data_IF_881237648644
#
_entry.id   IF_881237648644
#
_cell.length_a   1.000
_cell.length_b   1.000
_cell.length_c   1.000
_cell.angle_alpha   90.00
_cell.angle_beta   90.00
_cell.angle_gamma   90.00
#
_symmetry.space_group_name_H-M   'P 1'
#
loop_
_entity.id
_entity.type
_entity.pdbx_description
1 polymer ?
#
# COMPACT_ATOMS: atom_id res chain seq x y z
N UNK A 1 -29.13 -12.56 -13.43
CA UNK A 1 -27.94 -11.93 -12.36
C UNK A 1 -28.14 -12.70 -10.56
N UNK A 2 -26.65 -13.37 -10.57
CA UNK A 2 -26.78 -13.41 -8.98
C UNK A 2 -26.43 -12.69 -8.11
N UNK A 3 -26.69 -13.37 -7.11
CA UNK A 3 -26.80 -12.09 -5.83
C UNK A 3 -24.58 -12.24 -5.54
N UNK A 4 -24.70 -11.42 -4.97
CA UNK A 4 -23.13 -11.03 -4.67
C UNK A 4 -22.93 -12.60 -3.17
N UNK A 5 -21.71 -12.87 -3.05
CA UNK A 5 -20.99 -13.39 -1.56
C UNK A 5 -21.61 -12.53 -0.43
N UNK A 6 -21.10 -11.32 -0.78
CA UNK A 6 -21.61 -9.66 0.38
C UNK A 6 -23.02 -9.54 0.78
N UNK A 7 -24.04 -9.97 -0.47
CA UNK A 7 -25.43 -10.12 0.19
C UNK A 7 -25.99 -11.01 0.50
N UNK A 8 -25.10 -12.08 0.88
CA UNK A 8 -25.83 -13.17 1.68
C UNK A 8 -25.19 -13.36 3.24
N UNK A 9 -24.11 -12.35 3.43
CA UNK A 9 -23.88 -11.58 5.03
C UNK A 9 -24.91 -11.24 5.85
N UNK A 10 -24.70 -11.74 7.00
CA UNK A 10 -25.99 -11.97 7.95
C UNK A 10 -25.98 -10.52 8.39
N UNK A 11 -24.25 -9.65 8.72
CA UNK A 11 -24.35 -8.58 8.86
C UNK A 11 -23.83 -7.80 8.40
N UNK A 12 -24.32 -6.16 8.09
CA UNK A 12 -24.19 -5.16 7.46
C UNK A 12 -24.10 -4.27 7.96
N UNK A 13 -23.24 -3.19 7.73
CA UNK A 13 -23.28 -1.78 8.36
C UNK A 13 -22.69 -0.95 7.02
N UNK A 14 -22.73 0.60 7.51
CA UNK A 14 -22.13 1.60 6.63
C UNK A 14 -21.42 2.06 7.62
N UNK A 15 -20.21 2.71 6.41
CA UNK A 15 -18.91 2.70 7.20
C UNK A 15 -18.82 4.91 6.43
N UNK A 16 -18.89 5.54 7.38
CA UNK A 16 -18.85 7.04 7.58
C UNK A 16 -17.15 7.13 7.15
N UNK A 17 -17.48 7.80 5.98
CA UNK A 17 -15.21 7.59 5.41
C UNK A 17 -15.49 9.21 5.61
N UNK A 18 -14.50 9.88 6.24
CA UNK A 18 -14.19 11.33 6.57
C UNK A 18 -12.66 11.65 6.07
N UNK A 19 -12.34 12.78 4.86
CA UNK A 19 -10.89 13.26 5.06
C UNK A 19 -11.42 14.63 5.67
N UNK A 20 -10.47 15.22 5.11
CA UNK A 20 -9.75 16.59 5.53
C UNK A 20 -8.98 17.54 4.85
N UNK A 21 -9.18 18.43 4.79
CA UNK A 21 -8.24 19.57 4.23
C UNK A 21 -6.48 19.42 4.91
N UNK A 22 -5.40 20.21 4.42
CA UNK A 22 -4.57 21.19 4.99
C UNK A 22 -5.18 22.03 6.14
N UNK A 23 -6.12 22.22 5.91
CA UNK A 23 -6.19 23.41 7.14
C UNK A 23 -7.51 22.57 8.26
N UNK A 24 -7.63 21.18 8.15
CA UNK A 24 -8.16 20.30 9.06
C UNK A 24 -9.97 20.11 9.00
N UNK A 25 -10.37 21.35 7.79
CA UNK A 25 -11.80 21.24 7.29
C UNK A 25 -12.57 20.00 6.93
N UNK A 26 -13.55 19.25 6.94
CA UNK A 26 -13.81 18.65 6.09
C UNK A 26 -14.04 18.80 4.93
N UNK A 27 -13.99 17.41 4.16
CA UNK A 27 -14.29 16.95 2.51
C UNK A 27 -15.27 16.02 2.34
N UNK A 28 -16.01 16.80 1.16
CA UNK A 28 -16.80 15.58 1.23
C UNK A 28 -16.69 14.34 0.11
N UNK A 29 -15.47 14.44 -0.30
CA UNK A 29 -14.80 13.63 -1.28
C UNK A 29 -13.14 13.13 -0.86
N UNK A 30 -13.41 11.99 -0.58
CA UNK A 30 -12.20 11.12 -0.39
C UNK A 30 -11.37 10.42 -1.39
N UNK A 31 -10.13 10.34 -1.32
CA UNK A 31 -9.62 9.27 -2.33
C UNK A 31 -9.41 7.95 -2.03
N UNK A 32 -8.59 6.98 -2.61
CA UNK A 32 -7.99 5.66 -1.82
C UNK A 32 -7.13 5.60 -1.00
N UNK A 33 -6.31 6.65 -1.26
CA UNK A 33 -5.37 6.50 0.33
C UNK A 33 -5.64 7.15 1.43
N UNK A 34 -6.71 8.26 1.50
CA UNK A 34 -7.29 8.55 2.62
C UNK A 34 -7.86 7.37 3.71
N UNK A 35 -9.28 7.12 2.32
CA UNK A 35 -9.99 5.90 3.11
C UNK A 35 -8.97 4.53 3.49
N UNK A 36 -8.62 4.07 2.89
CA UNK A 36 -7.43 2.84 3.27
C UNK A 36 -6.92 3.40 4.42
N UNK A 37 -6.38 4.16 4.57
CA UNK A 37 -5.43 4.70 5.54
C UNK A 37 -6.35 4.47 6.82
N UNK A 38 -7.54 5.11 6.88
CA UNK A 38 -8.32 5.12 7.75
C UNK A 38 -8.75 3.94 8.20
N UNK A 39 -9.12 3.37 7.39
CA UNK A 39 -9.77 1.66 7.88
C UNK A 39 -8.76 1.34 8.22
N UNK A 40 -7.32 1.36 7.70
CA UNK A 40 -5.93 0.28 8.18
C UNK A 40 -5.59 0.89 9.77
N UNK A 41 -5.82 2.13 10.32
CA UNK A 41 -4.95 2.78 11.96
C UNK A 41 -6.70 3.44 12.13
N UNK A 42 -7.32 3.77 11.75
CA UNK A 42 -8.17 4.30 12.31
C UNK A 42 -8.18 5.95 12.79
N UNK A 43 -7.41 6.53 11.89
CA UNK A 43 -7.02 7.87 11.79
C UNK A 43 -7.82 8.85 10.53
N UNK A 44 -8.12 9.85 11.02
CA UNK A 44 -8.33 10.51 9.57
C UNK A 44 -7.32 11.47 9.25
N UNK A 45 -7.33 11.46 7.86
CA UNK A 45 -6.00 11.97 7.38
C UNK A 45 -6.52 12.41 6.36
N UNK A 46 -5.83 13.56 5.53
CA UNK A 46 -5.96 14.06 4.37
C UNK A 46 -5.72 13.24 3.05
N UNK A 47 -6.52 13.60 2.20
CA UNK A 47 -6.48 13.19 0.67
C UNK A 47 -5.20 12.86 0.27
N UNK A 48 -4.74 11.93 0.02
CA UNK A 48 -3.45 11.40 -1.04
C UNK A 48 -2.60 10.48 0.42
N UNK A 49 -2.91 11.17 1.25
CA UNK A 49 -1.44 10.17 2.41
C UNK A 49 -2.14 9.03 2.69
N UNK A 50 -1.12 8.17 2.89
CA UNK A 50 -0.79 6.86 3.35
C UNK A 50 -0.26 6.36 4.65
N UNK A 51 -0.81 5.64 5.13
CA UNK A 51 -0.39 5.12 6.94
C UNK A 51 0.03 6.46 7.79
N UNK A 52 -0.51 7.66 7.84
CA UNK A 52 0.06 8.87 8.35
C UNK A 52 -1.22 9.76 8.55
N UNK A 53 -1.35 10.13 10.10
CA UNK A 53 -2.18 10.96 10.19
C UNK A 53 -2.59 12.48 9.97
N UNK A 54 -3.22 13.53 10.14
CA UNK A 54 -3.68 14.75 9.34
C UNK A 54 -2.53 15.36 9.80
N UNK A 55 -1.84 15.41 10.49
CA UNK A 55 -0.23 15.91 11.29
C UNK A 55 0.83 15.32 10.36
N UNK A 56 0.84 14.34 9.29
CA UNK A 56 2.05 13.91 8.69
C UNK A 56 3.11 12.83 9.72
N UNK A 57 2.41 12.23 10.62
CA UNK A 57 2.97 11.52 11.51
C UNK A 57 2.53 10.17 11.20
N UNK A 58 3.51 8.95 11.31
CA UNK A 58 2.69 8.27 11.26
C UNK A 58 2.19 6.96 12.09
N UNK A 59 1.35 6.45 11.90
CA UNK A 59 0.32 6.03 12.64
C UNK A 59 0.34 4.23 12.13
N UNK A 60 0.72 3.01 13.42
CA UNK A 60 0.84 1.80 13.21
C UNK A 60 -0.93 1.38 12.89
N UNK A 61 -0.54 0.51 11.84
CA UNK A 61 -1.91 0.00 10.97
C UNK A 61 -1.87 -0.94 11.97
N UNK A 62 -3.45 -1.74 11.46
CA UNK A 62 -3.22 -3.22 11.74
C UNK A 62 -2.89 -4.50 11.74
N UNK A 63 -2.17 -4.00 10.70
CA UNK A 63 -1.30 -4.82 9.89
C UNK A 63 -0.40 -5.20 10.81
N UNK A 64 -0.07 -4.26 10.67
CA UNK A 64 1.58 -4.22 11.41
C UNK A 64 1.35 -4.27 13.35
N UNK A 65 0.23 -4.20 13.23
CA UNK A 65 0.06 -4.53 14.61
C UNK A 65 -0.58 -6.18 14.71
N UNK A 66 -0.98 -6.74 14.15
CA UNK A 66 -1.05 -8.15 14.03
C UNK A 66 0.42 -8.76 13.75
N UNK A 67 1.29 -8.53 13.15
CA UNK A 67 2.39 -8.62 13.00
C UNK A 67 3.51 -9.09 14.38
N UNK A 68 3.28 -7.53 14.66
CA UNK A 68 3.89 -7.76 16.05
C UNK A 68 3.42 -8.72 17.13
N UNK A 69 2.04 -8.66 17.05
CA UNK A 69 1.47 -9.90 18.10
C UNK A 69 1.56 -11.77 17.89
N UNK A 70 2.46 -11.57 16.37
CA UNK A 70 2.86 -12.81 15.90
C UNK A 70 1.89 -13.48 15.05
N UNK A 71 0.63 -12.85 14.56
CA UNK A 71 -0.12 -13.36 13.27
C UNK A 71 0.42 -13.24 12.21
N UNK A 72 -0.04 -14.35 11.08
CA UNK A 72 0.65 -14.49 9.66
C UNK A 72 -0.39 -13.04 9.23
N UNK A 73 0.36 -12.35 8.22
CA UNK A 73 -0.06 -11.29 7.66
C UNK A 73 0.01 -11.33 6.19
N UNK A 74 -1.26 -10.11 5.90
CA UNK A 74 -0.76 -10.70 3.69
C UNK A 74 -1.45 -9.94 3.06
N UNK A 75 -1.03 -9.32 1.86
CA UNK A 75 -2.22 -8.02 1.49
C UNK A 75 -1.62 -8.95 -0.25
N UNK A 76 -3.18 -9.37 -0.38
CA UNK A 76 -3.55 -9.49 -1.59
C UNK A 76 -4.66 -8.45 -2.53
N UNK A 77 -4.16 -7.95 -3.88
CA UNK A 77 -4.71 -7.28 -4.70
C UNK A 77 -4.54 -7.21 -6.37
N UNK A 78 -5.41 -6.89 -7.07
CA UNK A 78 -5.93 -7.05 -8.11
C UNK A 78 -4.89 -5.93 -8.25
N UNK A 79 -4.61 -4.59 -7.91
CA UNK A 79 -3.98 -3.58 -8.29
C UNK A 79 -2.18 -3.83 -8.42
N UNK A 80 -1.19 -2.66 -8.28
CA UNK A 80 -0.35 -2.76 -8.18
C UNK A 80 -0.29 -3.00 -6.24
N UNK A 81 0.75 -3.18 -6.22
CA UNK A 81 0.88 -3.38 -4.44
C UNK A 81 1.51 -2.33 -4.08
N UNK A 82 1.78 -1.25 -4.78
CA UNK A 82 2.52 0.07 -4.11
C UNK A 82 1.22 1.00 -4.49
N UNK A 83 0.06 0.82 -4.75
CA UNK A 83 -0.98 1.65 -4.81
C UNK A 83 -1.58 1.70 -3.67
N UNK A 84 -2.24 2.91 -3.13
CA UNK A 84 -2.69 3.45 -2.03
C UNK A 84 -3.22 2.47 -1.64
N UNK A 85 -4.39 1.74 -1.67
CA UNK A 85 -5.26 0.88 -0.68
C UNK A 85 -4.52 -0.78 -0.40
N UNK A 86 -3.45 -0.99 -1.03
CA UNK A 86 -2.47 -2.25 -0.57
C UNK A 86 -1.64 -1.88 0.56
N UNK A 87 -1.44 -0.28 -0.11
CA UNK A 87 -0.09 0.23 0.45
C UNK A 87 -0.58 0.82 2.13
N UNK A 88 -1.61 1.54 1.78
CA UNK A 88 -1.80 1.83 3.84
C UNK A 88 -1.91 0.92 4.83
N UNK A 89 -1.96 -0.32 4.49
CA UNK A 89 -1.79 -1.35 5.56
C UNK A 89 -0.64 -1.58 6.30
N UNK A 90 0.62 -1.51 5.02
CA UNK A 90 1.82 -1.49 5.60
C UNK A 90 3.48 -0.74 4.83
N UNK A 91 2.67 0.15 4.88
CA UNK A 91 3.79 1.55 4.34
C UNK A 91 3.05 3.26 4.84
N UNK A 92 4.03 4.17 4.59
CA UNK A 92 3.28 5.51 5.56
C UNK A 92 4.19 6.64 4.46
N UNK A 93 3.73 6.66 3.75
CA UNK A 93 4.31 8.21 3.04
C UNK A 93 3.16 9.55 2.59
N UNK A 94 3.85 10.47 2.83
CA UNK A 94 3.10 11.47 2.50
C UNK A 94 2.06 11.83 1.34
N UNK A 95 2.73 11.29 0.15
CA UNK A 95 1.44 11.32 -1.18
C UNK A 95 2.19 10.04 -1.69
N UNK A 96 0.68 9.44 -1.81
CA UNK A 96 0.54 7.84 -2.43
C UNK A 96 1.47 7.45 -3.84
N UNK A 97 1.92 9.07 -4.31
CA UNK A 97 2.81 8.96 -5.60
C UNK A 97 4.16 8.70 -5.60
N UNK A 98 4.11 8.70 -4.03
CA UNK A 98 5.75 8.02 -3.40
C UNK A 98 5.90 6.66 -3.70
N UNK A 99 6.11 5.99 -4.91
CA UNK A 99 5.66 4.69 -4.81
C UNK A 99 6.73 3.84 -4.91
N UNK A 100 7.85 4.53 -5.66
CA UNK A 100 9.34 3.85 -5.36
C UNK A 100 10.39 4.71 -5.30
N UNK A 101 11.80 4.28 -4.79
CA UNK A 101 13.17 5.01 -4.82
C UNK A 101 13.30 6.15 -5.95
N UNK A 102 12.42 6.32 -7.44
CA UNK A 102 12.11 6.78 -8.52
C UNK A 102 11.10 8.34 -8.41
N UNK A 103 9.90 7.70 -8.08
CA UNK A 103 8.92 8.59 -7.58
C UNK A 103 8.88 9.04 -6.16
N UNK A 104 9.38 9.12 -5.54
CA UNK A 104 9.85 9.83 -3.95
C UNK A 104 10.20 11.12 -4.47
N UNK A 105 11.00 11.21 -5.05
CA UNK A 105 11.73 12.16 -5.98
C UNK A 105 10.53 13.79 -6.17
N UNK A 106 9.71 13.11 -6.29
CA UNK A 106 8.63 13.97 -7.14
C UNK A 106 8.56 13.70 -8.74
N UNK A 107 7.78 14.04 -9.15
CA UNK A 107 7.35 14.02 -10.69
C UNK A 107 6.05 14.22 -11.06
N UNK A 108 5.56 13.06 -11.77
CA UNK A 108 4.59 13.60 -12.90
C UNK A 108 3.74 11.95 -12.61
N UNK A 109 2.25 11.94 -12.51
CA UNK A 109 1.77 11.19 -11.91
C UNK A 109 0.06 11.32 -11.83
N UNK A 110 -0.75 10.38 -13.07
CA UNK A 110 -2.13 10.80 -13.26
C UNK A 110 -2.49 11.86 -13.81
N UNK A 111 -1.32 12.51 -14.66
CA UNK A 111 -1.01 13.49 -15.26
C UNK A 111 -0.81 15.38 -14.47
N UNK A 112 -0.87 14.65 -13.20
CA UNK A 112 -0.41 15.65 -12.02
C UNK A 112 1.20 15.80 -11.93
N UNK A 113 1.57 16.90 -11.68
CA UNK A 113 2.54 17.20 -11.32
C UNK A 113 2.49 17.40 -9.72
N UNK A 114 3.48 16.56 -9.05
CA UNK A 114 3.89 16.66 -7.94
C UNK A 114 5.19 17.00 -7.30
N UNK A 115 5.73 17.51 -5.41
CA UNK A 115 6.55 17.74 -5.57
C UNK A 115 7.60 16.65 -5.14
N UNK A 116 7.13 15.12 -4.31
CA UNK A 116 7.80 14.25 -3.97
C UNK A 116 7.23 14.36 -2.87
N UNK A 117 7.78 13.10 -2.08
CA UNK A 117 7.92 13.05 -0.10
C UNK A 117 8.95 12.97 0.43
N UNK A 118 10.03 14.52 0.29
CA UNK A 118 11.42 14.76 0.51
C UNK A 118 11.37 14.35 2.28
N UNK A 119 10.55 14.62 3.03
CA UNK A 119 10.34 14.13 4.60
C UNK A 119 10.78 12.43 4.80
N UNK A 120 9.69 11.90 3.83
CA UNK A 120 9.55 10.09 3.85
C UNK A 120 11.10 9.87 3.26
N UNK A 121 12.31 10.74 2.57
CA UNK A 121 13.78 9.82 2.08
C UNK A 121 14.35 9.34 3.31
N UNK A 122 15.21 8.01 2.94
CA UNK A 122 15.43 7.76 3.91
C UNK A 122 16.85 8.35 3.97
N UNK A 123 17.61 9.07 3.37
CA UNK A 123 18.72 10.02 3.95
C UNK A 123 18.27 11.30 4.79
N UNK A 124 16.85 11.57 4.70
CA UNK A 124 15.95 12.52 5.41
C UNK A 124 15.62 11.98 7.10
N UNK A 125 15.84 10.54 7.31
CA UNK A 125 15.37 10.07 8.20
C UNK A 125 14.09 9.64 7.63
N UNK A 126 13.10 9.56 6.80
CA UNK A 126 12.51 8.98 6.42
C UNK A 126 12.31 7.44 6.44
N UNK A 127 11.05 7.03 6.46
CA UNK A 127 10.98 5.52 5.93
C UNK A 127 11.58 4.66 4.30
N UNK A 128 11.39 5.74 3.63
CA UNK A 128 11.76 5.42 1.91
C UNK A 128 9.91 5.42 1.72
N UNK A 129 10.64 4.82 -0.17
CA UNK A 129 8.99 5.03 -0.78
C UNK A 129 8.18 3.62 -0.31
N UNK A 130 7.22 3.48 -1.18
CA UNK A 130 6.12 2.76 -0.43
C UNK A 130 7.26 1.25 -0.87
N UNK A 131 7.22 1.00 -1.91
CA UNK A 131 7.97 -0.47 -2.49
C UNK A 131 9.12 -0.20 -1.65
N UNK A 132 9.39 0.78 -1.16
CA UNK A 132 11.11 -0.05 0.01
C UNK A 132 10.64 -0.56 1.26
N UNK A 133 9.79 0.21 1.79
CA UNK A 133 8.90 -0.17 2.94
C UNK A 133 8.41 -1.54 2.86
N UNK A 134 7.75 -1.77 1.97
CA UNK A 134 6.83 -3.44 1.15
C UNK A 134 7.93 -4.04 1.38
N UNK A 135 9.20 -3.80 0.78
CA UNK A 135 10.08 -5.01 0.77
C UNK A 135 10.70 -5.18 2.16
N UNK A 136 10.61 -4.40 3.21
CA UNK A 136 11.30 -4.58 4.57
C UNK A 136 10.64 -4.96 5.62
N UNK A 137 8.77 -4.78 5.19
CA UNK A 137 8.22 -4.96 5.76
C UNK A 137 7.94 -6.45 6.78
N UNK A 138 7.46 -6.86 8.00
CA UNK A 138 6.82 -8.25 8.28
C UNK A 138 6.04 -8.41 7.95
N UNK A 139 4.64 -8.13 6.63
CA UNK A 139 4.28 -9.02 5.73
C UNK A 139 4.75 -9.82 4.83
N UNK A 140 4.05 -11.41 5.95
CA UNK A 140 4.82 -12.29 5.10
C UNK A 140 4.32 -13.09 3.89
N UNK A 141 3.24 -12.19 3.47
CA UNK A 141 2.59 -12.61 1.91
C UNK A 141 2.01 -11.08 1.03
N UNK A 142 2.60 -10.73 0.01
CA UNK A 142 2.40 -9.62 -0.56
C UNK A 142 2.16 -10.19 -2.34
N UNK A 143 0.71 -10.60 -2.60
CA UNK A 143 0.48 -10.57 -3.86
C UNK A 143 -0.54 -9.92 -4.80
N UNK A 144 0.11 -8.83 -5.75
CA UNK A 144 -0.23 -8.09 -6.66
C UNK A 144 0.19 -7.39 -7.86
N UNK A 145 -0.68 -7.00 -8.58
CA UNK A 145 0.02 -6.00 -9.52
C UNK A 145 1.03 -5.32 -9.05
N UNK A 146 1.37 -5.05 -10.52
CA UNK A 146 2.06 -3.11 -10.42
C UNK A 146 3.63 -3.68 -11.68
N UNK A 147 3.95 -2.94 -11.95
CA UNK A 147 5.47 -2.91 -12.21
C UNK A 147 6.42 -1.93 -11.91
N UNK A 148 7.73 -2.66 -10.73
CA UNK A 148 8.74 -1.05 -10.22
C UNK A 148 9.82 -1.16 -11.15
N UNK A 149 9.77 -0.53 -11.62
CA UNK A 149 11.16 -0.48 -12.35
C UNK A 149 11.88 0.45 -11.20
N UNK A 150 12.71 -0.61 -10.64
CA UNK A 150 14.21 0.09 -10.23
C UNK A 150 15.02 -0.75 -10.56
N UNK A 151 15.84 0.07 -11.05
CA UNK A 151 17.27 -0.89 -11.76
C UNK A 151 18.62 -1.08 -10.52
N UNK A 152 17.95 -0.83 -9.62
CA UNK A 152 18.57 -1.00 -8.32
C UNK A 152 18.23 -1.41 -7.15
N UNK A 153 16.95 -1.45 -6.89
CA UNK A 153 16.06 -1.87 -5.85
C UNK A 153 15.79 -3.83 -5.93
N UNK A 154 15.47 -3.66 -5.38
CA UNK A 154 14.80 -5.33 -4.95
C UNK A 154 13.83 -5.56 -6.61
N UNK A 155 14.41 -6.80 -7.02
CA UNK A 155 13.77 -7.01 -8.50
C UNK A 155 12.06 -7.46 -8.13
N UNK A 156 11.32 -6.51 -8.24
CA UNK A 156 9.55 -6.89 -8.34
C UNK A 156 9.56 -7.33 -9.87
N UNK A 157 9.25 -8.55 -9.71
CA UNK A 157 8.59 -9.31 -10.64
C UNK A 157 7.85 -8.61 -12.08
N UNK A 158 7.40 -8.95 -13.34
CA UNK A 158 6.83 -8.11 -13.96
C UNK A 158 5.16 -8.72 -13.92
N UNK A 159 4.58 -7.49 -13.89
CA UNK A 159 2.73 -7.74 -13.98
C UNK A 159 2.46 -7.69 -15.52
N UNK A 160 1.70 -8.95 -15.87
CA UNK A 160 1.13 -8.78 -16.68
C UNK A 160 -0.45 -8.26 -16.28
N UNK A 161 -1.39 -7.75 -17.42
CA UNK A 161 -2.41 -7.09 -17.18
C UNK A 161 -3.24 -8.12 -16.68
N UNK A 162 -4.05 -7.75 -15.18
CA UNK A 162 -4.75 -8.90 -15.17
C UNK A 162 -4.68 -9.89 -14.56
N UNK A 163 -2.99 -10.04 -14.03
CA UNK A 163 -2.41 -11.87 -13.09
C UNK A 163 -2.10 -10.80 -11.98
N UNK A 164 -2.24 -11.57 -10.73
CA UNK A 164 -1.60 -11.47 -9.54
C UNK A 164 -0.06 -12.17 -10.13
N UNK A 165 0.87 -11.05 -10.31
CA UNK A 165 2.18 -11.56 -10.07
C UNK A 165 3.25 -11.45 -9.41
N UNK A 166 3.14 -10.67 -8.09
CA UNK A 166 3.65 -10.62 -7.14
C UNK A 166 4.07 -11.45 -5.65
N UNK A 167 4.79 -11.81 -6.08
CA UNK A 167 5.83 -12.68 -4.78
C UNK A 167 6.23 -11.69 -4.07
N UNK A 168 6.81 -11.12 -2.35
CA UNK A 168 7.58 -11.00 -2.01
C UNK A 168 8.33 -11.85 -1.97
N UNK A 169 9.32 -11.90 -2.77
CA UNK A 169 10.83 -12.39 -3.38
C UNK A 169 11.83 -13.23 -2.27
N UNK A 170 11.70 -11.88 -1.27
CA UNK A 170 12.55 -11.88 -0.31
C UNK A 170 12.70 -12.74 0.99
N UNK A 171 11.58 -13.31 0.61
CA UNK A 171 11.05 -13.87 2.60
C UNK A 171 10.56 -15.32 2.54
N UNK A 172 10.50 -15.66 1.39
CA UNK A 172 10.16 -17.35 1.09
C UNK A 172 12.02 -17.98 0.98
N UNK A 173 11.70 -19.13 1.66
CA UNK A 173 12.87 -20.02 2.03
C UNK A 173 13.37 -20.44 0.92
N UNK A 174 14.65 -20.55 0.48
CA UNK A 174 15.33 -20.96 -0.90
C UNK A 174 14.22 -22.27 -0.98
N UNK A 175 13.99 -23.14 -0.45
CA UNK A 175 13.15 -24.42 -0.71
C UNK A 175 11.73 -24.41 -1.11
N UNK A 176 11.43 -23.24 -1.39
CA UNK A 176 9.81 -23.19 -1.51
C UNK A 176 9.45 -22.31 -2.88
N UNK A 177 10.45 -22.98 -4.02
CA UNK A 177 10.17 -22.88 -4.80
C UNK A 177 9.10 -23.20 -5.98
N UNK A 178 8.30 -24.14 -5.13
CA UNK A 178 7.21 -24.64 -6.01
C UNK A 178 6.16 -23.37 -5.88
N UNK A 179 5.73 -22.56 -5.40
CA UNK A 179 4.94 -21.22 -4.87
C UNK A 179 5.39 -20.24 -6.05
N UNK A 180 6.92 -20.35 -6.63
CA UNK A 180 7.25 -19.20 -7.64
C UNK A 180 7.12 -20.14 -8.75
N UNK A 181 7.14 -21.07 -9.29
CA UNK A 181 7.27 -22.22 -10.40
C UNK A 181 5.84 -22.45 -10.53
N UNK A 182 4.77 -22.28 -9.63
CA UNK A 182 3.11 -22.00 -10.46
C UNK A 182 2.81 -20.98 -10.35
N UNK A 183 3.76 -19.51 -10.17
CA UNK A 183 3.41 -18.34 -10.91
C UNK A 183 3.44 -18.26 -12.30
N UNK A 184 4.49 -18.74 -12.65
CA UNK A 184 5.64 -18.32 -13.76
C UNK A 184 5.27 -19.63 -15.23
N UNK A 185 4.12 -20.68 -14.76
CA UNK A 185 3.64 -21.45 -15.53
C UNK A 185 1.98 -21.30 -16.57
N UNK A 186 2.11 -20.02 -16.73
CA UNK A 186 0.83 -19.84 -17.49
C UNK A 186 1.32 -18.52 -18.36
#
# INVERSE_FOLDING_TARGET
>A
SGSLLLDELSVRGAVQVETIDSEGNPLYVADSANTATSLATGAVTQIGRVGKDANNTVVPTVLEAAAADGYKTGIVSTASVTDATPAAFAAHVAVRACESPMTIHGGKKYGVTFDGCPEDLVENGGLGSIAEQLATSEVDVILGGGTILDPQGPRYGKSRPGRLTWLKAMQLPADDQSLASLLEQD
#
